data_IF_246226512344
#
_entry.id   IF_246226512344
#
_cell.length_a   1.000
_cell.length_b   1.000
_cell.length_c   1.000
_cell.angle_alpha   90.00
_cell.angle_beta   90.00
_cell.angle_gamma   90.00
#
_symmetry.space_group_name_H-M   'P 1'
#
loop_
_entity.id
_entity.type
_entity.pdbx_description
1 polymer ?
#
# COMPACT_ATOMS: atom_id res chain seq x y z
N UNK A 1 25.70 -3.10 -9.09
CA UNK A 1 24.70 -3.61 -8.77
C UNK A 1 24.47 -2.47 -7.80
N UNK A 2 25.24 -1.55 -7.32
CA UNK A 2 24.62 -0.23 -6.31
C UNK A 2 23.95 0.65 -7.54
N UNK A 3 24.42 1.44 -8.58
CA UNK A 3 24.66 2.16 -9.80
C UNK A 3 23.17 2.28 -10.42
N UNK A 4 22.71 0.63 -10.86
CA UNK A 4 21.57 0.37 -11.32
C UNK A 4 19.88 0.18 -10.21
N UNK A 5 20.49 0.04 -8.93
CA UNK A 5 19.74 0.76 -7.86
C UNK A 5 18.78 1.88 -7.71
N UNK A 6 20.15 2.18 -7.30
CA UNK A 6 20.40 3.94 -7.43
C UNK A 6 19.47 4.45 -8.61
N UNK A 7 19.71 4.21 -9.32
CA UNK A 7 19.04 4.63 -11.10
C UNK A 7 17.54 4.40 -10.64
N UNK A 8 17.19 3.33 -10.80
CA UNK A 8 15.94 2.78 -10.16
C UNK A 8 15.36 3.45 -9.30
N UNK A 9 15.71 3.97 -8.15
CA UNK A 9 14.85 4.33 -6.44
C UNK A 9 14.75 5.79 -7.49
N UNK A 10 15.84 6.14 -8.26
CA UNK A 10 15.92 7.91 -8.07
C UNK A 10 14.59 8.02 -9.17
N UNK A 11 14.21 6.90 -10.22
CA UNK A 11 12.99 7.15 -11.51
C UNK A 11 12.28 6.84 -10.71
N UNK A 12 12.12 6.12 -10.00
CA UNK A 12 10.52 5.50 -9.40
C UNK A 12 9.38 6.34 -9.04
N UNK A 13 9.70 8.05 -8.22
CA UNK A 13 8.90 8.59 -8.30
C UNK A 13 7.69 9.15 -9.48
N UNK A 14 9.23 8.95 -10.52
CA UNK A 14 8.40 9.64 -12.07
C UNK A 14 6.91 8.32 -12.67
N UNK A 15 7.35 7.30 -12.08
CA UNK A 15 6.39 6.32 -12.63
C UNK A 15 5.20 6.50 -12.16
N UNK A 16 4.04 6.22 -12.92
CA UNK A 16 2.49 6.39 -13.28
C UNK A 16 2.26 5.34 -12.32
N UNK A 17 1.35 6.12 -11.11
CA UNK A 17 0.74 5.03 -10.13
C UNK A 17 0.24 3.73 -10.65
N UNK A 18 -0.26 3.70 -12.17
CA UNK A 18 -0.99 2.08 -12.39
C UNK A 18 0.02 1.64 -13.04
N UNK A 19 1.29 2.08 -13.30
CA UNK A 19 2.66 1.01 -13.24
C UNK A 19 3.21 0.06 -12.66
N UNK A 20 3.28 0.83 -11.54
CA UNK A 20 3.72 0.56 -10.43
C UNK A 20 2.11 -0.61 -9.44
N UNK A 21 1.17 -0.21 -9.82
CA UNK A 21 0.25 -0.73 -8.72
C UNK A 21 0.03 -2.29 -8.61
N UNK A 22 0.55 -3.56 -9.68
CA UNK A 22 0.30 -4.50 -10.19
C UNK A 22 1.78 -5.15 -9.22
N UNK A 23 2.54 -4.41 -8.51
CA UNK A 23 3.93 -4.99 -8.07
C UNK A 23 2.90 -4.09 -6.28
N UNK A 24 2.27 -3.48 -6.04
CA UNK A 24 1.86 -3.58 -4.80
C UNK A 24 0.52 -4.52 -4.03
N UNK A 25 -0.29 -4.35 -5.14
CA UNK A 25 -1.18 -5.46 -5.33
C UNK A 25 -1.24 -6.79 -4.39
N UNK A 26 -0.09 -7.33 -4.10
CA UNK A 26 -0.20 -8.47 -3.47
C UNK A 26 0.12 -8.45 -1.69
N UNK A 27 0.42 -6.99 -1.29
CA UNK A 27 0.69 -6.94 -0.42
C UNK A 27 -0.17 -5.43 0.47
N UNK A 28 -0.98 -5.00 -0.43
CA UNK A 28 -2.13 -3.78 0.14
C UNK A 28 -3.09 -3.82 0.03
N UNK A 29 -4.11 -4.08 1.03
CA UNK A 29 -5.25 -4.89 1.12
C UNK A 29 -6.32 -3.50 0.18
N UNK A 30 -5.91 -2.26 -0.10
CA UNK A 30 -6.66 -0.90 -0.70
C UNK A 30 -6.29 0.25 0.12
N UNK A 31 -6.80 1.48 -1.15
CA UNK A 31 -6.28 2.24 -0.35
C UNK A 31 -7.03 3.07 0.49
N UNK A 32 -8.22 2.47 0.75
CA UNK A 32 -9.40 3.25 1.72
C UNK A 32 -10.01 2.06 2.69
N UNK A 33 -11.01 2.71 3.54
CA UNK A 33 -11.48 1.77 4.53
C UNK A 33 -12.57 1.10 3.55
N UNK A 34 -13.13 1.25 2.92
CA UNK A 34 -14.03 0.80 2.04
C UNK A 34 -13.41 -0.72 1.31
N UNK A 35 -12.35 -0.65 0.49
CA UNK A 35 -11.75 -1.15 -0.15
C UNK A 35 -11.20 -2.63 0.98
N UNK A 36 -10.22 -1.86 1.79
CA UNK A 36 -10.03 -2.50 3.19
C UNK A 36 -10.86 -3.79 3.51
N UNK A 37 -12.35 -3.43 3.94
CA UNK A 37 -13.11 -3.64 4.82
C UNK A 37 -13.37 -5.22 3.82
N UNK A 38 -13.67 -4.89 2.47
CA UNK A 38 -14.34 -5.96 1.83
C UNK A 38 -13.59 -6.87 1.85
N UNK A 39 -11.89 -6.75 1.37
CA UNK A 39 -10.64 -7.90 1.65
C UNK A 39 -10.96 -8.77 3.17
N UNK A 40 -10.86 -7.94 4.37
CA UNK A 40 -11.04 -8.47 5.03
C UNK A 40 -12.30 -9.07 5.51
N UNK A 41 -13.68 -8.75 5.02
CA UNK A 41 -14.99 -10.00 5.37
C UNK A 41 -14.84 -11.25 4.10
N UNK A 42 -13.92 -11.09 3.11
CA UNK A 42 -13.95 -12.12 2.11
C UNK A 42 -12.49 -12.99 2.58
N UNK A 43 -11.90 -12.72 3.62
CA UNK A 43 -10.92 -13.48 4.29
C UNK A 43 -11.57 -14.15 5.66
N UNK A 44 -12.64 -13.52 6.42
CA UNK A 44 -13.21 -13.75 7.52
C UNK A 44 -14.20 -14.42 6.92
N UNK A 45 -14.65 -14.52 5.85
CA UNK A 45 -15.83 -15.90 5.22
C UNK A 45 -14.93 -16.90 4.68
N UNK A 46 -13.60 -17.38 4.79
CA UNK A 46 -13.13 -17.79 5.03
C UNK A 46 -12.44 -18.38 6.31
N UNK A 47 -12.49 -18.02 6.82
CA UNK A 47 -12.28 -18.46 8.38
C UNK A 47 -11.31 -18.03 8.67
N UNK A 48 -10.28 -16.84 7.62
CA UNK A 48 -9.17 -16.23 8.62
C UNK A 48 -9.21 -14.98 9.53
N UNK A 49 -8.66 -14.46 10.41
CA UNK A 49 -8.46 -13.48 11.10
C UNK A 49 -7.61 -12.97 10.12
N UNK A 50 -8.13 -11.16 10.51
CA UNK A 50 -6.94 -10.39 10.02
C UNK A 50 -6.62 -9.32 10.89
N UNK A 51 -5.60 -8.86 10.84
CA UNK A 51 -5.11 -7.34 11.84
C UNK A 51 -4.82 -6.54 10.17
N UNK A 52 -4.62 -5.17 10.33
CA UNK A 52 -4.38 -4.16 9.39
C UNK A 52 -3.33 -3.64 9.89
N UNK A 53 -2.22 -2.72 8.77
CA UNK A 53 -1.44 -2.06 9.73
C UNK A 53 -1.42 -1.40 8.32
N UNK A 54 -2.22 0.47 8.89
CA UNK A 54 -1.64 1.24 8.05
C UNK A 54 -0.83 1.57 7.55
N UNK A 55 -0.61 1.54 6.13
CA UNK A 55 0.83 2.18 5.80
C UNK A 55 0.86 3.41 5.60
N UNK A 56 1.99 4.20 6.65
CA UNK A 56 1.73 5.68 6.07
C UNK A 56 2.38 6.33 7.17
N UNK A 57 3.59 6.95 6.91
CA UNK A 57 4.80 7.09 8.17
C UNK A 57 4.21 8.64 8.08
N UNK A 58 3.92 9.39 6.79
CA UNK A 58 3.99 10.69 6.47
C UNK A 58 3.05 11.52 7.04
N UNK A 59 2.76 11.91 8.06
CA UNK A 59 1.45 12.67 8.81
C UNK A 59 2.33 13.84 8.10
N UNK A 60 1.25 14.79 7.11
CA UNK A 60 2.12 15.85 6.29
C UNK A 60 1.97 16.98 7.23
N UNK A 61 0.38 16.68 8.00
CA UNK A 61 -0.21 18.03 8.90
C UNK A 61 -0.97 17.50 10.07
N UNK A 62 -1.08 17.79 11.19
CA UNK A 62 -1.66 17.56 12.68
C UNK A 62 -3.13 16.66 12.69
N UNK A 63 -3.79 17.53 11.00
CA UNK A 63 -5.18 16.58 10.98
C UNK A 63 -5.01 15.60 10.40
N UNK A 64 -4.05 14.91 10.16
CA UNK A 64 -3.91 13.27 9.57
C UNK A 64 -3.95 12.65 10.21
N UNK A 65 -3.24 13.22 11.57
CA UNK A 65 -2.76 12.27 12.60
C UNK A 65 -3.79 12.71 14.22
N UNK A 66 -4.84 13.14 13.73
CA UNK A 66 -5.73 13.21 14.88
C UNK A 66 -7.69 13.05 14.51
#
# INVERSE_FOLDING_TARGET
MSLINNSIATVMPYFPKWMVKPFANPYVAGENIVEVTKIIKSLNQQGYKSTVDILGEFVEDEKQAS
#
